data_IF_275927142252
#
_entry.id   IF_275927142252
#
_cell.length_a   1.000
_cell.length_b   1.000
_cell.length_c   1.000
_cell.angle_alpha   90.00
_cell.angle_beta   90.00
_cell.angle_gamma   90.00
#
_symmetry.space_group_name_H-M   'P 1'
#
loop_
_entity.id
_entity.type
_entity.pdbx_description
1 polymer ?
#
# COMPACT_ATOMS: atom_id res chain seq x y z
N UNK A 1 15.11 17.03 23.79
CA UNK A 1 14.45 16.42 22.77
C UNK A 1 15.32 15.94 21.47
N UNK A 2 14.80 14.69 21.20
CA UNK A 2 15.79 14.08 19.71
C UNK A 2 15.72 15.02 18.72
N UNK A 3 16.34 15.23 17.57
CA UNK A 3 16.28 15.09 16.90
C UNK A 3 15.95 13.99 15.26
N UNK A 4 15.28 14.31 14.45
CA UNK A 4 15.31 13.26 13.13
C UNK A 4 15.10 13.68 12.00
N UNK A 5 15.33 13.39 11.26
CA UNK A 5 14.65 13.17 9.14
C UNK A 5 13.42 13.32 9.63
N UNK A 6 12.40 14.34 8.68
CA UNK A 6 10.86 13.74 8.45
C UNK A 6 10.57 14.29 7.33
N UNK A 7 9.82 13.07 7.15
CA UNK A 7 9.58 13.30 5.41
C UNK A 7 7.98 13.67 5.87
N UNK A 8 7.18 14.54 4.93
CA UNK A 8 5.55 15.34 4.91
C UNK A 8 5.67 14.88 3.53
N UNK A 9 4.42 13.46 3.54
CA UNK A 9 3.35 12.96 2.27
C UNK A 9 2.67 14.22 1.33
N UNK A 10 2.76 14.22 0.28
CA UNK A 10 1.35 15.10 -0.29
C UNK A 10 -0.05 14.63 0.13
N UNK A 11 -0.21 14.04 1.37
CA UNK A 11 -1.67 13.70 1.22
C UNK A 11 -1.56 13.79 3.21
N UNK A 12 -0.15 14.79 3.71
CA UNK A 12 -0.10 15.65 4.84
C UNK A 12 0.30 14.70 6.42
N UNK A 13 0.44 13.21 5.87
CA UNK A 13 1.02 12.32 6.34
C UNK A 13 2.53 12.94 6.85
N UNK A 14 2.78 12.04 8.18
CA UNK A 14 4.39 12.90 8.37
C UNK A 14 4.82 11.15 8.37
N UNK A 15 6.03 10.84 8.23
CA UNK A 15 7.02 9.75 8.41
C UNK A 15 8.36 10.41 9.27
N UNK A 16 8.43 9.73 10.25
CA UNK A 16 10.02 9.97 10.91
C UNK A 16 11.18 8.97 10.60
N UNK A 17 12.46 9.42 9.68
CA UNK A 17 13.33 8.63 9.38
C UNK A 17 14.29 8.54 10.78
N UNK A 18 15.66 8.38 9.52
CA UNK A 18 17.13 8.32 11.28
C UNK A 18 16.89 9.26 12.08
N UNK A 19 17.49 9.07 13.18
CA UNK A 19 18.04 10.14 14.68
C UNK A 19 18.81 10.50 14.40
N UNK A 20 19.01 12.14 13.86
CA UNK A 20 20.03 13.11 13.47
C UNK A 20 20.57 13.41 14.95
N UNK A 21 20.10 13.30 16.29
CA UNK A 21 20.50 13.59 17.17
C UNK A 21 19.89 13.44 18.38
N UNK A 22 20.91 13.02 19.85
CA UNK A 22 20.28 12.86 20.70
C UNK A 22 20.47 14.47 21.84
N UNK A 23 19.28 14.01 22.93
CA UNK A 23 19.49 15.18 23.93
C UNK A 23 19.46 14.37 24.57
N UNK A 24 20.56 14.99 25.94
CA UNK A 24 20.44 14.49 27.15
C UNK A 24 19.83 13.48 27.54
N UNK A 25 18.45 13.66 27.84
CA UNK A 25 17.46 12.25 28.09
C UNK A 25 17.54 11.13 27.43
N UNK A 26 18.28 11.05 25.98
CA UNK A 26 18.05 10.01 25.60
C UNK A 26 19.68 9.39 25.84
N UNK A 27 20.73 10.67 25.76
CA UNK A 27 22.22 10.26 26.06
C UNK A 27 22.10 9.26 27.50
N UNK A 28 21.39 10.14 28.25
CA UNK A 28 21.58 9.31 29.87
C UNK A 28 20.88 8.18 30.01
N UNK A 29 19.95 7.80 29.51
CA UNK A 29 19.25 6.55 28.79
C UNK A 29 20.13 5.71 28.58
N UNK A 30 20.88 6.04 27.60
CA UNK A 30 21.90 4.72 27.04
C UNK A 30 22.85 4.73 27.64
N UNK A 31 23.34 5.67 28.30
CA UNK A 31 24.92 5.63 29.82
C UNK A 31 24.02 4.77 30.73
N UNK A 32 22.56 4.31 30.75
CA UNK A 32 22.08 3.59 31.87
C UNK A 32 22.01 4.73 33.37
N UNK A 33 22.01 5.70 33.14
CA UNK A 33 21.71 7.46 34.25
C UNK A 33 20.12 7.10 34.65
N UNK A 34 19.61 6.79 33.60
CA UNK A 34 18.15 6.92 33.59
C UNK A 34 17.13 5.37 32.90
N UNK A 35 15.80 5.11 33.43
CA UNK A 35 15.34 3.74 33.06
C UNK A 35 14.12 4.30 31.94
N UNK A 36 14.48 5.14 31.31
CA UNK A 36 13.84 5.54 30.00
C UNK A 36 14.46 6.43 29.09
N UNK A 37 13.79 5.87 27.80
CA UNK A 37 14.29 7.07 26.61
C UNK A 37 13.73 8.09 26.62
N UNK A 38 14.21 8.96 25.60
CA UNK A 38 13.13 10.23 25.51
C UNK A 38 12.19 9.77 24.39
N UNK A 39 10.93 10.51 24.69
CA UNK A 39 9.55 9.94 23.95
C UNK A 39 9.38 11.27 22.77
N UNK A 40 10.07 12.24 23.28
CA UNK A 40 9.93 13.83 22.24
C UNK A 40 10.46 13.98 21.35
N UNK A 41 10.21 13.31 19.73
CA UNK A 41 10.68 13.98 18.57
C UNK A 41 10.65 15.22 18.56
N UNK A 42 11.65 15.88 17.55
CA UNK A 42 11.39 16.45 17.20
C UNK A 42 12.02 16.80 15.38
N UNK A 43 11.34 17.64 14.35
CA UNK A 43 12.25 17.34 12.61
C UNK A 43 13.33 18.44 12.88
N UNK A 44 14.51 17.96 12.65
CA UNK A 44 15.45 18.58 12.26
C UNK A 44 15.63 19.60 10.96
N UNK A 45 15.40 20.74 10.90
CA UNK A 45 14.83 21.70 9.71
C UNK A 45 15.19 21.72 8.52
N UNK A 46 16.83 21.30 8.49
CA UNK A 46 17.48 21.26 6.83
C UNK A 46 17.19 19.96 6.61
N UNK A 47 16.55 18.55 7.11
CA UNK A 47 16.32 17.28 6.85
C UNK A 47 14.64 17.02 6.16
N UNK A 48 13.73 18.29 6.66
CA UNK A 48 12.33 17.69 6.53
C UNK A 48 12.09 18.13 5.12
N UNK A 49 11.95 17.07 4.47
CA UNK A 49 11.61 17.03 2.53
C UNK A 49 10.15 16.56 2.89
N UNK A 50 9.63 17.16 1.77
CA UNK A 50 8.06 17.42 1.21
C UNK A 50 8.31 16.45 0.36
N UNK A 51 7.73 15.01 0.25
CA UNK A 51 7.61 14.51 -0.72
C UNK A 51 6.16 14.86 -1.36
N UNK A 52 5.89 14.30 -2.76
CA UNK A 52 5.27 14.66 -3.97
C UNK A 52 4.50 13.32 -3.92
N UNK A 53 4.72 12.79 -3.44
CA UNK A 53 3.86 11.31 -3.42
C UNK A 53 3.15 11.11 -1.98
N UNK A 54 1.86 10.25 -1.98
CA UNK A 54 0.89 9.91 -1.09
C UNK A 54 1.88 8.98 -0.27
N UNK A 55 1.76 8.67 0.81
CA UNK A 55 2.13 7.86 1.91
C UNK A 55 1.52 6.26 1.54
N UNK A 56 2.04 5.08 2.09
CA UNK A 56 1.59 3.90 1.67
C UNK A 56 0.22 3.89 2.54
N UNK A 57 -0.24 3.83 3.58
CA UNK A 57 -1.63 3.93 3.99
C UNK A 57 -2.73 4.51 2.89
N UNK A 58 -2.39 5.62 2.38
CA UNK A 58 -2.80 6.29 1.73
C UNK A 58 -3.42 5.41 0.44
N UNK A 59 -2.28 5.25 0.09
CA UNK A 59 -2.69 4.29 -1.27
C UNK A 59 -3.40 2.89 -1.15
N UNK A 60 -3.00 2.18 0.11
CA UNK A 60 -3.81 1.67 0.32
C UNK A 60 -5.40 0.94 0.47
N UNK A 61 -5.42 2.35 1.62
CA UNK A 61 -7.48 2.91 1.41
C UNK A 61 -7.79 2.95 0.00
N UNK A 62 -6.86 3.69 -0.95
CA UNK A 62 -7.48 4.35 -2.19
C UNK A 62 -7.65 2.99 -3.29
N UNK A 63 -6.68 2.09 -3.14
CA UNK A 63 -6.53 0.61 -3.48
C UNK A 63 -8.15 -0.08 -3.07
N UNK A 64 -8.25 -0.45 -1.82
CA UNK A 64 -9.22 -0.51 -1.70
C UNK A 64 -10.99 -0.35 -1.87
N UNK A 65 -11.15 1.26 -2.22
CA UNK A 65 -12.08 1.90 -2.49
C UNK A 65 -12.09 1.77 -3.96
N UNK A 66 -11.40 1.52 -4.86
CA UNK A 66 -11.17 1.38 -6.16
C UNK A 66 -12.04 -0.75 -6.30
N UNK A 67 -11.25 -1.44 -5.45
CA UNK A 67 -11.61 -2.33 -5.27
C UNK A 67 -13.51 -2.25 -5.04
N UNK A 68 -13.83 -1.83 -4.00
CA UNK A 68 -15.30 -1.61 -3.35
C UNK A 68 -16.26 -1.35 -4.75
N UNK A 69 -15.72 -0.24 -5.48
CA UNK A 69 -16.31 1.02 -6.40
C UNK A 69 -16.48 -0.16 -7.67
N UNK A 70 -15.38 -1.23 -8.32
CA UNK A 70 -15.59 -2.27 -9.07
C UNK A 70 -16.37 -3.29 -8.98
N UNK A 71 -16.66 -3.69 -7.61
CA UNK A 71 -17.64 -5.08 -6.93
C UNK A 71 -18.96 -4.08 -7.36
N UNK A 72 -19.10 -2.90 -6.81
CA UNK A 72 -20.59 -1.83 -7.03
C UNK A 72 -21.06 -1.88 -8.52
N UNK A 73 -19.98 -1.39 -9.15
CA UNK A 73 -19.92 -1.76 -10.37
C UNK A 73 -20.61 -2.64 -11.57
N UNK A 74 -20.20 -3.72 -11.05
CA UNK A 74 -20.48 -5.18 -11.80
C UNK A 74 -21.77 -5.66 -11.07
N UNK A 75 -21.72 -5.27 -9.40
CA UNK A 75 -23.47 -5.54 -9.57
C UNK A 75 -24.90 -5.20 -9.96
N UNK A 76 -24.60 -4.03 -10.10
CA UNK A 76 -25.15 -2.85 -10.67
C UNK A 76 -25.58 -3.39 -12.20
N UNK A 77 -24.36 -3.70 -13.27
CA UNK A 77 -24.43 -4.25 -14.41
C UNK A 77 -25.38 -5.65 -14.46
N UNK A 78 -24.89 -6.50 -13.66
CA UNK A 78 -25.44 -7.45 -13.56
C UNK A 78 -27.03 -7.88 -13.21
N UNK A 79 -27.22 -6.52 -12.22
CA UNK A 79 -28.76 -6.31 -11.81
C UNK A 79 -29.50 -5.89 -13.15
N UNK A 80 -28.90 -4.59 -14.10
CA UNK A 80 -29.67 -4.22 -14.98
C UNK A 80 -29.82 -5.07 -16.21
N UNK A 81 -28.36 -6.15 -16.33
CA UNK A 81 -28.88 -6.98 -16.79
C UNK A 81 -30.09 -8.43 -16.79
N UNK A 82 -29.74 -8.42 -15.69
CA UNK A 82 -31.06 -9.46 -15.13
C UNK A 82 -32.59 -8.70 -15.31
N UNK A 83 -32.54 -7.54 -15.17
CA UNK A 83 -33.89 -6.69 -15.15
C UNK A 83 -34.43 -6.72 -16.76
N UNK A 84 -33.63 -6.40 -17.96
CA UNK A 84 -33.15 -6.94 -19.59
C UNK A 84 -34.27 -7.97 -19.62
N UNK A 85 -33.25 -8.99 -19.26
CA UNK A 85 -33.73 -10.20 -19.55
C UNK A 85 -35.17 -10.60 -19.63
N UNK A 86 -35.48 -10.38 -17.87
CA UNK A 86 -36.71 -10.65 -17.31
C UNK A 86 -38.35 -9.61 -18.42
N UNK A 87 -37.46 -8.80 -19.12
CA UNK A 87 -38.37 -7.50 -19.47
C UNK A 87 -38.51 -8.42 -21.15
N UNK A 88 -37.27 -8.53 -21.53
CA UNK A 88 -37.59 -9.98 -22.97
C UNK A 88 -38.07 -11.08 -22.85
N UNK A 89 -38.08 -11.57 -21.86
CA UNK A 89 -38.64 -12.81 -21.17
C UNK A 89 -40.36 -12.66 -21.13
N UNK A 90 -40.86 -11.49 -20.84
CA UNK A 90 -41.88 -11.23 -20.50
C UNK A 90 -42.75 -10.73 -21.94
N UNK A 91 -41.96 -10.36 -22.64
CA UNK A 91 -42.57 -9.93 -23.84
C UNK A 91 -42.76 -10.89 -25.34
N UNK A 92 -41.63 -12.13 -24.48
CA UNK A 92 -42.15 -13.17 -25.83
C UNK A 92 -42.82 -14.19 -24.97
N UNK A 93 -43.16 -14.39 -23.75
CA UNK A 93 -44.01 -15.10 -23.44
C UNK A 93 -45.79 -15.14 -23.53
N UNK A 94 -45.88 -13.92 -24.25
CA UNK A 94 -47.34 -13.72 -24.45
C UNK A 94 -47.32 -14.07 -26.15
N UNK A 95 -46.67 -15.24 -26.66
CA UNK A 95 -46.98 -15.92 -28.28
C UNK A 95 -46.51 -17.12 -27.78
N UNK A 96 -47.32 -18.04 -26.93
CA UNK A 96 -46.82 -19.65 -27.40
C UNK A 96 -47.95 -19.98 -26.31
N UNK A 97 -49.14 -20.78 -26.87
CA UNK A 97 -49.82 -21.55 -27.05
C UNK A 97 -49.36 -22.87 -26.10
N UNK A 98 -49.75 -23.82 -25.68
CA UNK A 98 -49.76 -25.46 -25.39
C UNK A 98 -48.98 -26.10 -25.90
N UNK A 99 -48.66 -27.04 -25.97
CA UNK A 99 -47.98 -28.15 -26.25
C UNK A 99 -46.66 -28.74 -25.17
N UNK A 100 -47.03 -29.65 -25.59
CA UNK A 100 -46.85 -31.11 -24.23
C UNK A 100 -44.77 -31.36 -24.53
N UNK A 101 -44.59 -32.35 -23.24
CA UNK A 101 -43.44 -33.19 -23.20
C UNK A 101 -42.08 -33.47 -22.86
N UNK A 102 -41.88 -33.48 -21.74
CA UNK A 102 -41.17 -34.62 -21.03
C UNK A 102 -39.26 -34.22 -21.65
N UNK A 103 -38.31 -34.28 -20.58
CA UNK A 103 -37.04 -35.05 -20.51
C UNK A 103 -35.88 -35.14 -21.09
N UNK A 104 -35.12 -35.02 -19.83
CA UNK A 104 -34.12 -34.27 -19.34
C UNK A 104 -32.54 -34.89 -19.63
N UNK A 105 -31.37 -34.52 -19.52
CA UNK A 105 -29.67 -34.69 -18.96
C UNK A 105 -29.04 -33.58 -20.04
N UNK A 106 -27.78 -32.53 -19.30
CA UNK A 106 -26.69 -32.80 -18.91
C UNK A 106 -25.86 -32.52 -19.91
N UNK A 107 -24.84 -32.11 -19.85
CA UNK A 107 -23.64 -31.26 -19.09
C UNK A 107 -22.90 -30.52 -19.52
N UNK A 108 -22.88 -28.83 -19.19
CA UNK A 108 -21.44 -28.56 -19.54
C UNK A 108 -20.58 -27.63 -18.38
N UNK A 109 -19.87 -28.52 -17.68
CA UNK A 109 -18.87 -27.90 -16.40
C UNK A 109 -18.10 -26.80 -17.60
N UNK A 110 -18.08 -25.74 -16.76
CA UNK A 110 -16.63 -24.53 -17.44
C UNK A 110 -15.83 -24.39 -15.97
N UNK A 111 -14.82 -24.65 -15.92
CA UNK A 111 -13.69 -25.10 -14.78
C UNK A 111 -13.52 -22.91 -14.78
N UNK A 112 -13.52 -22.83 -13.48
CA UNK A 112 -12.85 -21.82 -12.76
C UNK A 112 -10.98 -21.33 -13.56
N UNK A 113 -10.61 -20.59 -13.45
CA UNK A 113 -9.24 -20.20 -13.88
C UNK A 113 -9.25 -18.34 -13.81
N UNK A 114 -9.10 -18.05 -12.29
CA UNK A 114 -8.54 -16.83 -12.13
C UNK A 114 -7.42 -16.63 -12.91
N UNK A 115 -6.50 -15.55 -13.32
CA UNK A 115 -5.74 -14.75 -12.62
C UNK A 115 -5.38 -13.48 -12.44
N UNK A 116 -5.16 -13.27 -11.47
CA UNK A 116 -4.93 -11.75 -10.46
C UNK A 116 -4.05 -11.42 -10.79
N UNK A 117 -3.44 -10.54 -11.42
CA UNK A 117 -2.18 -9.84 -11.65
C UNK A 117 -2.08 -9.12 -10.22
N UNK A 118 -1.25 -9.23 -9.53
CA UNK A 118 -0.55 -8.18 -8.32
C UNK A 118 -0.03 -7.59 -8.80
N UNK A 119 -0.59 -6.08 -8.75
CA UNK A 119 0.23 -4.99 -9.49
C UNK A 119 0.52 -3.75 -8.18
N UNK A 120 1.91 -3.97 -8.08
CA UNK A 120 2.56 -3.87 -6.41
C UNK A 120 2.81 -2.53 -7.07
N UNK A 121 2.42 -1.36 -6.00
CA UNK A 121 2.66 0.17 -5.98
C UNK A 121 4.15 0.30 -5.18
N UNK A 122 5.05 -0.35 -6.00
CA UNK A 122 6.57 -0.04 -4.84
C UNK A 122 7.75 0.36 -6.01
N UNK A 123 7.76 1.76 -6.73
CA UNK A 123 8.60 2.14 -6.98
C UNK A 123 9.10 3.78 -6.37
N UNK A 124 8.64 4.27 -5.66
CA UNK A 124 8.82 5.28 -4.21
C UNK A 124 9.73 4.87 -3.54
N UNK A 125 9.63 3.92 -2.63
CA UNK A 125 10.48 3.64 -1.57
C UNK A 125 12.08 3.08 -1.92
N UNK A 126 11.74 2.33 -3.24
CA UNK A 126 13.52 1.80 -3.52
C UNK A 126 14.33 2.93 -4.20
N UNK A 127 13.75 4.20 -4.24
CA UNK A 127 14.34 5.35 -4.38
C UNK A 127 15.64 5.76 -3.28
N UNK A 128 14.63 5.48 -1.66
CA UNK A 128 15.35 5.87 -0.86
C UNK A 128 16.79 4.85 -0.30
N UNK A 129 16.38 3.83 -0.46
CA UNK A 129 17.28 2.63 0.54
C UNK A 129 18.65 2.45 -0.77
N UNK A 130 18.57 3.08 -2.25
CA UNK A 130 19.82 2.63 -2.86
C UNK A 130 21.09 3.94 -2.93
N UNK A 131 20.04 5.37 -1.66
CA UNK A 131 21.53 6.58 -1.10
C UNK A 131 21.76 6.10 0.32
N UNK A 132 21.21 5.67 1.32
CA UNK A 132 21.55 4.97 2.21
C UNK A 132 22.83 3.86 2.82
N UNK A 133 23.37 3.55 1.03
CA UNK A 133 24.05 2.33 1.50
C UNK A 133 25.88 2.52 1.02
N UNK A 134 25.97 4.17 1.28
CA UNK A 134 27.70 4.65 0.77
C UNK A 134 27.90 5.01 2.46
N UNK A 135 28.19 3.88 3.28
CA UNK A 135 28.81 4.20 4.34
C UNK A 135 30.82 4.47 3.76
N UNK A 136 31.16 5.04 3.88
CA UNK A 136 32.76 5.08 3.84
C UNK A 136 33.52 4.08 4.53
N UNK A 137 33.91 2.69 4.04
CA UNK A 137 34.52 2.27 4.91
C UNK A 137 36.09 2.83 6.01
N UNK A 138 35.84 2.19 6.74
CA UNK A 138 37.15 2.11 7.70
C UNK A 138 38.62 2.43 7.14
N UNK A 139 39.04 3.41 7.18
CA UNK A 139 40.64 3.22 6.33
C UNK A 139 41.41 2.99 7.85
N UNK A 140 41.49 1.61 8.46
CA UNK A 140 42.35 1.28 9.23
C UNK A 140 43.79 0.37 8.07
N UNK A 141 44.84 1.35 7.65
CA UNK A 141 46.09 0.95 7.67
C UNK A 141 46.74 2.27 6.92
N UNK A 142 47.75 2.58 8.06
CA UNK A 142 48.75 2.88 7.08
C UNK A 142 49.85 3.14 8.49
N UNK A 143 50.82 1.97 8.44
CA UNK A 143 51.80 1.53 8.73
C UNK A 143 52.80 2.37 8.08
N UNK A 144 54.49 3.16 8.89
CA UNK A 144 55.55 3.32 8.26
C UNK A 144 56.07 3.06 9.85
N UNK A 145 56.84 2.14 10.03
CA UNK A 145 57.75 2.15 10.83
C UNK A 145 59.20 2.82 9.97
N UNK A 146 60.23 3.39 10.72
CA UNK A 146 61.22 3.78 10.56
C UNK A 146 62.56 4.19 11.51
N UNK A 147 63.00 3.25 12.07
CA UNK A 147 64.67 3.14 12.51
C UNK A 147 64.32 3.80 13.82
#
# INVERSE_FOLDING_TARGET
>A
MCQYSQSVFSCQHTRWGLRMKLCKEAQDFIDGKTGNDCQIKKPYPPTSRKLQCRCRKCGELDAKIAKVRKIIGNVRETMEETERKREEEKKEGVNHGEDDEDNQEEEEEVASQGQHEENTPDQCEKRQEAKEDMEPRNEEDQQHGVV
#
